data_IF_226582064738
#
_entry.id   IF_226582064738
#
_cell.length_a   1.000
_cell.length_b   1.000
_cell.length_c   1.000
_cell.angle_alpha   90.00
_cell.angle_beta   90.00
_cell.angle_gamma   90.00
#
_symmetry.space_group_name_H-M   'P 1'
#
loop_
_entity.id
_entity.type
_entity.pdbx_description
1 polymer ?
#
# COMPACT_ATOMS: atom_id res chain seq x y z
N UNK A 1 -22.46 -15.78 -17.68
CA UNK A 1 -20.74 -16.26 -17.04
C UNK A 1 -21.41 -15.88 -15.29
N UNK A 2 -21.79 -14.68 -15.13
CA UNK A 2 -22.54 -14.38 -13.84
C UNK A 2 -23.20 -14.98 -13.18
N UNK A 3 -24.16 -15.81 -13.22
CA UNK A 3 -24.83 -16.85 -12.46
C UNK A 3 -24.30 -18.26 -12.31
N UNK A 4 -22.85 -18.25 -12.75
CA UNK A 4 -21.88 -19.00 -12.59
C UNK A 4 -21.26 -18.83 -11.34
N UNK A 5 -20.37 -17.15 -11.36
CA UNK A 5 -19.52 -16.90 -10.29
C UNK A 5 -20.47 -16.92 -9.50
N UNK A 6 -22.04 -16.72 -9.42
CA UNK A 6 -22.45 -16.11 -8.23
C UNK A 6 -22.96 -17.24 -7.49
N UNK A 7 -23.02 -18.66 -8.20
CA UNK A 7 -23.44 -19.54 -7.28
C UNK A 7 -21.93 -20.58 -6.84
N UNK A 8 -20.24 -20.24 -7.85
CA UNK A 8 -19.28 -20.82 -6.69
C UNK A 8 -18.81 -19.97 -5.89
N UNK A 9 -19.32 -18.53 -5.75
CA UNK A 9 -18.63 -17.83 -4.98
C UNK A 9 -19.61 -17.86 -3.62
N UNK A 10 -20.82 -17.93 -3.64
CA UNK A 10 -21.66 -18.03 -2.63
C UNK A 10 -21.60 -19.23 -1.83
N UNK A 11 -20.82 -20.31 -2.17
CA UNK A 11 -20.06 -21.25 -1.65
C UNK A 11 -18.94 -20.96 -0.69
N UNK A 12 -18.47 -20.16 -0.93
CA UNK A 12 -17.12 -19.26 -0.31
C UNK A 12 -17.68 -18.33 1.02
N UNK A 13 -19.23 -18.29 1.44
CA UNK A 13 -19.72 -16.95 1.95
C UNK A 13 -18.84 -17.70 3.43
N UNK A 14 -19.12 -18.61 4.23
CA UNK A 14 -19.10 -18.90 5.32
C UNK A 14 -17.34 -18.83 5.87
N UNK A 15 -16.52 -19.32 4.76
CA UNK A 15 -15.32 -19.47 4.37
C UNK A 15 -14.71 -18.21 4.73
N UNK A 16 -15.04 -17.32 3.97
CA UNK A 16 -14.63 -15.49 3.73
C UNK A 16 -14.49 -15.44 5.32
N UNK A 17 -15.65 -15.52 5.78
CA UNK A 17 -15.72 -14.87 7.44
C UNK A 17 -14.70 -16.05 8.15
N UNK A 18 -14.84 -17.04 8.17
CA UNK A 18 -13.93 -17.86 9.33
C UNK A 18 -12.32 -17.94 8.70
N UNK A 19 -11.77 -17.36 7.39
CA UNK A 19 -10.52 -17.29 7.43
C UNK A 19 -10.07 -15.90 7.40
N UNK A 20 -11.27 -14.63 7.78
CA UNK A 20 -10.91 -13.36 8.12
C UNK A 20 -10.25 -13.19 9.73
N UNK A 21 -11.66 -13.99 10.28
CA UNK A 21 -11.68 -14.15 11.65
C UNK A 21 -10.29 -14.62 12.52
N UNK A 22 -10.28 -15.64 12.10
CA UNK A 22 -8.86 -16.49 11.92
C UNK A 22 -7.77 -15.25 11.84
N UNK A 23 -7.43 -15.05 10.82
CA UNK A 23 -5.93 -13.94 10.55
C UNK A 23 -6.43 -12.73 11.41
N UNK A 24 -7.65 -12.03 12.36
CA UNK A 24 -8.04 -11.22 12.67
C UNK A 24 -7.41 -11.28 13.76
N UNK A 25 -7.67 -12.68 14.47
CA UNK A 25 -7.06 -13.37 15.76
C UNK A 25 -5.70 -13.43 15.90
N UNK A 26 -5.26 -13.72 15.23
CA UNK A 26 -3.21 -13.88 14.99
C UNK A 26 -2.86 -12.80 14.31
N UNK A 27 -2.78 -11.72 14.94
CA UNK A 27 -2.23 -10.95 13.36
C UNK A 27 -0.31 -10.72 13.81
N UNK A 28 -0.21 -10.64 12.49
CA UNK A 28 1.55 -10.67 12.86
C UNK A 28 2.04 -9.56 12.44
N UNK A 29 3.00 -8.33 12.79
CA UNK A 29 3.50 -7.23 12.33
C UNK A 29 4.33 -7.50 11.03
N UNK A 30 4.77 -6.15 10.20
CA UNK A 30 5.17 -6.19 8.78
C UNK A 30 6.56 -7.01 8.70
N UNK A 31 7.12 -7.72 8.14
CA UNK A 31 8.03 -8.57 8.53
C UNK A 31 8.53 -9.66 9.43
N UNK A 32 7.31 -9.88 9.77
CA UNK A 32 6.83 -11.18 10.97
C UNK A 32 6.05 -12.08 10.95
N UNK A 33 5.31 -12.09 9.43
CA UNK A 33 4.39 -13.04 9.41
C UNK A 33 4.38 -14.68 8.84
N UNK A 34 5.64 -14.91 9.84
CA UNK A 34 5.70 -16.43 9.48
C UNK A 34 5.05 -17.53 9.66
N UNK A 35 3.82 -16.84 10.91
CA UNK A 35 2.60 -17.85 11.39
C UNK A 35 1.50 -17.92 10.02
N UNK A 36 1.62 -16.68 9.92
CA UNK A 36 0.09 -16.22 8.59
C UNK A 36 0.80 -16.65 7.38
N UNK A 37 2.15 -16.47 7.04
CA UNK A 37 2.30 -17.29 5.46
C UNK A 37 2.39 -18.67 5.63
N UNK A 38 3.02 -19.44 6.94
CA UNK A 38 3.19 -20.91 7.02
C UNK A 38 1.34 -21.13 6.94
N UNK A 39 0.24 -20.56 7.36
CA UNK A 39 -1.30 -20.76 7.29
C UNK A 39 -1.96 -20.55 5.88
N UNK A 40 -1.03 -19.61 5.14
CA UNK A 40 -1.51 -19.54 4.06
C UNK A 40 -0.72 -20.74 2.83
N UNK A 41 0.43 -20.88 3.06
CA UNK A 41 0.80 -22.01 2.45
C UNK A 41 0.00 -23.78 2.62
N UNK A 42 -0.58 -23.53 3.79
CA UNK A 42 -1.02 -24.73 4.40
C UNK A 42 -2.69 -24.71 3.26
N UNK A 43 -3.12 -23.60 3.41
CA UNK A 43 -4.38 -24.06 2.44
C UNK A 43 -4.14 -23.73 0.83
N UNK A 44 -3.46 -23.33 0.94
CA UNK A 44 -3.28 -23.29 -1.03
C UNK A 44 -2.74 -24.98 -1.56
N UNK A 45 -2.16 -25.28 -0.65
CA UNK A 45 -1.88 -26.51 -0.38
C UNK A 45 -2.57 -27.83 -0.40
N UNK A 46 -3.79 -27.28 0.65
CA UNK A 46 -4.87 -28.35 0.55
C UNK A 46 -5.90 -28.42 -0.63
N UNK A 47 -5.80 -27.16 -1.25
CA UNK A 47 -6.89 -26.31 -1.87
C UNK A 47 -5.99 -26.97 -3.42
N UNK A 48 -4.96 -27.66 -3.65
CA UNK A 48 -4.25 -28.03 -4.38
C UNK A 48 -3.82 -26.79 -5.32
N UNK A 49 -3.16 -25.80 -5.19
CA UNK A 49 -2.52 -24.72 -5.71
C UNK A 49 -0.96 -24.91 -5.46
N UNK A 50 -0.01 -25.09 -6.29
CA UNK A 50 0.88 -25.09 -6.23
C UNK A 50 1.56 -23.62 -5.79
N UNK A 51 2.96 -23.84 -5.25
CA UNK A 51 3.61 -22.79 -4.42
C UNK A 51 4.82 -22.44 -5.29
N UNK A 52 4.92 -21.16 -5.96
CA UNK A 52 5.81 -20.73 -6.46
C UNK A 52 7.52 -21.05 -5.26
N UNK A 53 8.59 -21.76 -5.79
CA UNK A 53 9.84 -21.65 -4.87
C UNK A 53 10.15 -19.99 -5.20
N UNK A 54 11.51 -20.24 -3.96
CA UNK A 54 12.23 -18.76 -4.01
C UNK A 54 12.24 -17.69 -3.94
N UNK A 55 10.68 -17.55 -3.45
CA UNK A 55 10.14 -16.34 -2.81
C UNK A 55 10.83 -16.04 -1.33
N UNK A 56 11.23 -14.98 -1.31
CA UNK A 56 11.85 -13.70 -0.30
C UNK A 56 10.96 -13.99 0.78
N UNK A 57 11.36 -13.72 2.30
CA UNK A 57 10.72 -13.33 3.33
C UNK A 57 9.57 -14.04 3.54
N UNK A 58 8.21 -13.48 3.94
CA UNK A 58 7.18 -14.01 4.84
C UNK A 58 5.99 -14.31 3.69
N UNK A 59 6.29 -13.59 2.39
CA UNK A 59 5.45 -13.49 1.23
C UNK A 59 5.02 -15.00 0.96
N UNK A 60 4.03 -15.20 0.20
CA UNK A 60 3.67 -16.77 0.02
C UNK A 60 3.12 -16.47 -1.64
N UNK A 61 3.41 -16.74 -2.50
CA UNK A 61 2.87 -16.44 -4.04
C UNK A 61 2.35 -18.28 -4.81
N UNK A 62 0.84 -18.25 -4.99
CA UNK A 62 0.06 -19.62 -5.13
C UNK A 62 0.31 -19.41 -6.70
N UNK A 63 0.25 -20.27 -7.61
CA UNK A 63 -0.05 -20.79 -9.02
C UNK A 63 -1.08 -21.62 -9.60
N UNK A 64 -2.29 -21.33 -10.45
CA UNK A 64 -2.67 -22.10 -10.71
C UNK A 64 -2.30 -22.03 -12.39
N UNK A 65 -1.60 -23.07 -13.00
CA UNK A 65 -1.39 -23.51 -14.73
C UNK A 65 -2.21 -24.11 -15.02
N UNK A 66 -2.96 -23.54 -16.02
CA UNK A 66 -3.76 -24.55 -17.48
C UNK A 66 -2.71 -25.81 -18.16
N UNK A 67 -1.52 -25.34 -18.02
CA UNK A 67 -1.05 -26.20 -19.13
C UNK A 67 -0.99 -26.06 -20.45
N UNK A 68 -1.48 -24.86 -20.94
CA UNK A 68 -2.23 -24.23 -22.27
C UNK A 68 -1.40 -22.69 -22.32
N UNK A 69 -1.20 -22.72 -23.65
CA UNK A 69 -0.66 -21.16 -23.73
C UNK A 69 -1.96 -20.09 -23.21
N UNK A 70 -1.53 -18.88 -22.64
CA UNK A 70 -2.80 -18.21 -22.42
C UNK A 70 -2.16 -16.80 -21.57
N UNK A 71 -2.90 -15.69 -21.32
CA UNK A 71 -2.25 -14.37 -20.64
C UNK A 71 -2.08 -15.22 -18.58
N UNK A 72 -1.29 -14.52 -17.97
CA UNK A 72 -1.13 -15.25 -16.86
C UNK A 72 -1.66 -13.55 -16.05
N UNK A 73 -2.67 -13.91 -14.98
CA UNK A 73 -3.13 -12.57 -14.49
C UNK A 73 -2.65 -13.05 -13.21
N UNK A 74 -2.17 -12.17 -12.29
CA UNK A 74 -1.87 -12.03 -10.72
C UNK A 74 -3.24 -10.98 -10.19
N UNK A 75 -2.94 -11.51 -9.05
CA UNK A 75 -3.60 -11.00 -7.79
C UNK A 75 -3.04 -10.53 -6.50
N UNK A 76 -3.19 -9.78 -6.03
CA UNK A 76 -2.58 -9.62 -4.63
C UNK A 76 -3.41 -9.50 -3.20
N UNK A 77 -2.75 -9.67 -2.61
CA UNK A 77 -3.26 -8.96 -1.15
C UNK A 77 -2.18 -8.76 -0.21
N UNK A 78 -2.08 -8.02 0.79
CA UNK A 78 -1.50 -7.82 1.59
C UNK A 78 -1.52 -8.70 2.93
N UNK A 79 -0.44 -8.94 3.71
CA UNK A 79 -1.07 -9.74 5.12
C UNK A 79 -0.51 -9.32 6.59
N UNK A 80 0.46 -8.58 6.44
CA UNK A 80 0.34 -7.81 7.87
C UNK A 80 -0.47 -6.88 8.35
N UNK A 81 0.11 -6.89 9.83
CA UNK A 81 -0.97 -5.81 10.89
C UNK A 81 -0.13 -5.44 11.53
N UNK A 82 -0.85 -3.61 12.18
CA UNK A 82 -0.32 -3.08 12.64
C UNK A 82 -0.31 -2.90 14.46
N UNK A 83 0.78 -2.15 14.65
CA UNK A 83 1.29 -1.60 16.28
C UNK A 83 0.22 -1.28 17.12
N UNK A 84 -1.12 -2.01 16.97
CA UNK A 84 -2.41 -1.03 17.19
C UNK A 84 -2.99 -1.94 18.26
N UNK A 85 -3.32 -1.21 19.93
CA UNK A 85 -3.89 -2.31 20.58
C UNK A 85 -5.38 -2.20 20.37
N UNK A 86 -5.87 -3.32 19.60
CA UNK A 86 -7.71 -3.56 19.65
C UNK A 86 -8.69 -2.85 20.84
N UNK A 87 -9.42 -2.24 20.51
CA UNK A 87 -11.08 -1.77 21.46
C UNK A 87 -12.22 -2.23 20.86
N UNK A 88 -11.76 -2.81 19.66
CA UNK A 88 -13.76 -3.29 19.36
C UNK A 88 -14.43 -3.75 19.64
N UNK A 89 -14.31 -5.02 21.08
CA UNK A 89 -14.77 -6.00 21.84
C UNK A 89 -15.86 -7.04 20.79
N UNK A 90 -14.77 -7.41 19.68
CA UNK A 90 -15.49 -8.32 18.95
C UNK A 90 -14.95 -10.02 19.73
N UNK A 91 -16.25 -10.49 19.44
CA UNK A 91 -15.53 -11.76 19.63
C UNK A 91 -13.97 -12.62 19.10
N UNK A 92 -14.07 -12.08 18.12
CA UNK A 92 -12.49 -12.39 17.30
C UNK A 92 -11.87 -11.86 17.21
N UNK A 93 -11.79 -10.52 18.42
CA UNK A 93 -10.53 -9.77 18.64
C UNK A 93 -9.14 -10.15 18.59
N UNK A 94 -8.51 -9.53 18.39
CA UNK A 94 -6.62 -9.95 18.39
C UNK A 94 -6.74 -10.98 19.54
N UNK A 95 -5.64 -11.74 19.61
CA UNK A 95 -5.40 -12.26 20.88
C UNK A 95 -4.04 -11.95 20.61
N UNK A 96 -3.35 -11.35 20.45
CA UNK A 96 -1.58 -10.57 20.13
C UNK A 96 -1.97 -9.13 20.61
N UNK A 97 -1.24 -8.98 22.21
CA UNK A 97 -1.41 -8.06 22.42
C UNK A 97 -0.94 -6.70 21.71
N UNK A 98 -1.08 -5.43 21.89
CA UNK A 98 -0.94 -3.99 21.06
C UNK A 98 -0.20 -4.80 19.50
N UNK A 99 -1.27 -5.56 18.63
CA UNK A 99 -1.36 -5.73 17.65
C UNK A 99 -2.56 -5.99 16.75
N UNK A 100 -3.17 -5.45 15.85
CA UNK A 100 -4.19 -5.44 15.22
C UNK A 100 -4.00 -5.70 13.54
N UNK A 101 -4.98 -6.11 13.09
CA UNK A 101 -5.53 -6.03 11.53
C UNK A 101 -6.40 -4.77 11.60
N UNK A 102 -5.79 -3.54 11.83
CA UNK A 102 -6.58 -2.11 11.75
C UNK A 102 -6.54 -1.81 10.39
N UNK A 103 -6.14 -2.10 9.15
CA UNK A 103 -6.19 -1.89 7.63
C UNK A 103 -7.04 -2.41 6.89
N UNK A 104 -7.18 -3.93 7.20
CA UNK A 104 -7.83 -4.91 6.70
C UNK A 104 -7.30 -6.20 5.85
N UNK A 105 -6.41 -5.94 6.08
CA UNK A 105 -5.61 -6.86 5.48
C UNK A 105 -5.68 -8.59 5.77
N UNK A 106 -6.51 -8.76 6.51
CA UNK A 106 -7.36 -10.18 7.28
C UNK A 106 -8.09 -10.35 5.91
N UNK A 107 -9.11 -9.58 5.84
CA UNK A 107 -10.13 -9.26 4.73
C UNK A 107 -9.03 -9.60 3.34
N UNK A 108 -8.25 -8.77 2.82
CA UNK A 108 -7.40 -9.37 1.48
C UNK A 108 -7.41 -10.43 1.40
N UNK A 109 -6.86 -10.98 2.49
CA UNK A 109 -6.01 -11.90 2.49
C UNK A 109 -7.07 -13.17 2.40
N UNK A 110 -8.62 -13.07 2.88
CA UNK A 110 -9.12 -14.48 2.78
C UNK A 110 -9.96 -14.09 1.36
N UNK A 111 -9.81 -12.91 0.95
CA UNK A 111 -10.82 -12.57 -0.53
C UNK A 111 -9.62 -13.50 -1.49
N UNK A 112 -8.22 -13.25 -1.32
CA UNK A 112 -7.54 -13.87 -2.23
C UNK A 112 -7.23 -15.36 -2.03
N UNK A 113 -7.56 -15.55 -0.46
CA UNK A 113 -7.07 -17.33 -0.66
C UNK A 113 -8.67 -18.20 -1.20
N UNK A 114 -9.87 -17.65 -0.91
CA UNK A 114 -11.03 -17.87 -1.35
C UNK A 114 -11.12 -18.11 -3.09
N UNK A 115 -10.45 -16.64 -3.76
CA UNK A 115 -10.47 -16.75 -4.96
C UNK A 115 -9.67 -17.83 -5.74
N UNK A 116 -8.24 -18.14 -4.89
CA UNK A 116 -6.96 -19.47 -5.02
C UNK A 116 -8.13 -21.08 -4.76
N UNK A 117 -8.91 -21.16 -4.05
CA UNK A 117 -9.52 -22.30 -3.60
C UNK A 117 -10.58 -22.54 -4.67
N UNK A 118 -11.59 -21.26 -5.04
CA UNK A 118 -12.57 -21.16 -6.19
C UNK A 118 -11.67 -21.57 -7.64
N UNK A 119 -10.67 -20.79 -7.93
CA UNK A 119 -10.66 -21.32 -9.42
C UNK A 119 -9.72 -22.65 -9.44
N UNK A 120 -9.07 -23.19 -8.21
CA UNK A 120 -8.89 -24.24 -8.08
C UNK A 120 -9.75 -25.72 -8.46
N UNK A 121 -10.65 -25.46 -7.38
CA UNK A 121 -12.20 -26.01 -7.36
C UNK A 121 -12.78 -26.22 -8.93
N UNK A 122 -12.37 -24.94 -9.76
CA UNK A 122 -13.35 -25.01 -11.02
C UNK A 122 -12.27 -24.76 -11.65
N UNK A 123 -11.46 -25.47 -12.24
CA UNK A 123 -10.69 -25.78 -13.46
C UNK A 123 -10.97 -25.50 -14.53
N UNK A 124 -12.10 -25.44 -14.72
CA UNK A 124 -13.29 -25.19 -16.34
C UNK A 124 -13.25 -23.85 -16.41
N UNK A 125 -12.91 -22.97 -15.67
CA UNK A 125 -12.76 -21.54 -15.57
C UNK A 125 -11.27 -21.32 -15.66
N UNK A 126 -10.19 -22.08 -15.82
CA UNK A 126 -8.88 -21.47 -16.19
C UNK A 126 -8.01 -22.68 -17.01
N UNK A 127 -9.03 -21.87 -18.65
CA UNK A 127 -8.63 -23.06 -19.83
C UNK A 127 -7.25 -23.05 -20.31
N UNK A 128 -6.92 -21.90 -20.14
CA UNK A 128 -5.75 -21.24 -21.29
C UNK A 128 -4.43 -20.23 -19.73
N UNK A 129 -3.73 -20.47 -20.19
CA UNK A 129 -2.59 -19.15 -19.52
C UNK A 129 -2.74 -19.71 -17.60
N UNK A 130 -2.04 -18.76 -16.79
CA UNK A 130 -2.43 -19.47 -15.25
C UNK A 130 -2.86 -17.88 -14.75
N UNK A 131 -2.77 -17.96 -13.52
CA UNK A 131 -3.30 -17.41 -12.29
C UNK A 131 -2.18 -16.88 -11.08
N UNK A 132 -1.63 -16.20 -10.26
CA UNK A 132 -0.85 -15.83 -9.78
C UNK A 132 -1.47 -15.39 -8.33
N UNK A 133 -1.42 -15.59 -7.43
CA UNK A 133 -1.92 -15.31 -6.12
C UNK A 133 -0.93 -14.56 -5.16
N UNK A 134 -0.61 -13.72 -5.26
CA UNK A 134 0.29 -12.94 -4.43
C UNK A 134 -0.25 -12.41 -3.23
N UNK A 135 0.39 -13.00 -1.66
CA UNK A 135 0.06 -12.70 -0.58
C UNK A 135 1.34 -11.89 -0.50
N UNK A 136 1.87 -10.61 0.27
CA UNK A 136 2.65 -9.98 0.09
C UNK A 136 2.92 -9.78 1.78
N UNK A 137 3.75 -9.45 2.11
CA UNK A 137 4.48 -9.17 3.46
C UNK A 137 4.28 -7.93 3.68
N UNK A 138 4.46 -7.04 4.59
CA UNK A 138 5.24 -6.16 5.01
C UNK A 138 4.61 -4.39 3.91
N UNK A 139 3.44 -4.36 3.84
CA UNK A 139 2.97 -2.89 3.24
C UNK A 139 2.86 -2.31 3.58
N UNK A 140 2.99 -2.00 5.15
CA UNK A 140 2.95 -1.21 6.12
C UNK A 140 4.13 -0.43 6.54
N UNK A 141 5.49 -0.91 5.96
CA UNK A 141 6.49 -0.57 6.88
C UNK A 141 7.54 -1.03 5.62
N UNK A 142 8.00 0.43 5.27
CA UNK A 142 8.82 0.83 3.86
C UNK A 142 10.59 -0.14 4.23
N UNK A 143 10.87 -0.64 3.01
CA UNK A 143 10.29 -0.39 1.51
C UNK A 143 9.21 -1.23 1.07
N UNK A 144 8.69 -1.63 1.74
CA UNK A 144 7.57 -2.99 1.41
C UNK A 144 7.70 -4.34 1.13
N UNK A 145 6.60 -5.60 0.95
CA UNK A 145 7.23 -6.40 0.32
C UNK A 145 7.08 -6.41 -1.28
N UNK A 146 6.02 -5.27 -1.89
CA UNK A 146 6.14 -5.66 -2.85
C UNK A 146 7.64 -5.49 -3.88
N UNK A 147 8.45 -4.74 -3.47
CA UNK A 147 9.68 -4.20 -4.23
C UNK A 147 10.48 -5.12 -4.42
N UNK A 148 10.48 -6.44 -2.78
CA UNK A 148 10.92 -7.40 -2.82
C UNK A 148 10.61 -8.65 -3.37
N UNK A 149 9.27 -8.79 -3.73
CA UNK A 149 8.32 -9.68 -4.92
C UNK A 149 8.84 -9.44 -5.99
N UNK A 150 9.16 -8.17 -6.88
CA UNK A 150 9.19 -7.85 -7.96
C UNK A 150 10.98 -8.22 -8.47
N UNK A 151 11.85 -8.00 -7.12
CA UNK A 151 13.25 -8.58 -7.51
C UNK A 151 13.56 -10.06 -7.27
N UNK A 152 12.53 -10.38 -6.71
CA UNK A 152 12.49 -12.23 -7.06
C UNK A 152 11.73 -12.94 -8.24
N UNK A 153 11.57 -11.83 -9.18
CA UNK A 153 10.91 -11.97 -9.86
C UNK A 153 9.56 -12.77 -10.21
N UNK A 154 8.79 -12.52 -9.38
CA UNK A 154 7.53 -12.85 -9.49
C UNK A 154 6.37 -11.93 -10.77
N UNK A 155 7.14 -11.01 -10.84
CA UNK A 155 6.61 -10.72 -12.00
C UNK A 155 6.64 -10.90 -13.95
N UNK A 156 7.47 -11.73 -13.70
CA UNK A 156 8.36 -12.33 -14.94
C UNK A 156 6.57 -13.16 -15.25
N UNK A 157 6.30 -12.76 -16.61
CA UNK A 157 5.34 -13.56 -17.38
C UNK A 157 4.38 -13.36 -16.87
N UNK A 158 3.99 -12.45 -15.97
CA UNK A 158 2.63 -12.04 -15.91
C UNK A 158 2.17 -10.61 -16.86
N UNK A 159 1.25 -11.02 -17.54
CA UNK A 159 0.36 -9.97 -18.32
C UNK A 159 -0.25 -8.76 -17.73
N UNK A 160 -0.92 -9.12 -16.23
CA UNK A 160 -1.37 -7.73 -15.67
C UNK A 160 -1.57 -8.45 -14.12
N UNK A 161 -1.87 -7.07 -13.64
CA UNK A 161 -1.93 -7.55 -12.03
C UNK A 161 -3.19 -7.01 -11.52
N UNK A 162 -3.93 -7.32 -10.50
CA UNK A 162 -5.28 -6.79 -9.66
C UNK A 162 -5.40 -7.42 -8.36
N UNK A 163 -5.11 -5.67 -7.78
CA UNK A 163 -5.06 -5.69 -6.29
C UNK A 163 -6.25 -4.60 -5.70
N UNK A 164 -6.94 -5.27 -4.83
CA UNK A 164 -8.29 -4.19 -4.10
C UNK A 164 -7.40 -3.87 -2.66
N UNK A 165 -7.51 -2.90 -2.16
CA UNK A 165 -7.89 -2.48 -0.90
C UNK A 165 -9.65 -2.11 -0.21
N UNK A 166 -9.87 -2.42 0.66
CA UNK A 166 -11.06 -2.02 1.64
C UNK A 166 -11.15 -0.56 1.93
N UNK A 167 -12.51 0.00 2.11
CA UNK A 167 -12.11 1.50 2.57
C UNK A 167 -13.89 1.85 2.77
N UNK A 168 -13.53 2.37 4.17
CA UNK A 168 -15.26 2.63 4.74
C UNK A 168 -15.97 3.88 4.29
N UNK A 169 -15.04 4.46 3.47
CA UNK A 169 -15.31 5.64 2.50
C UNK A 169 -16.75 5.13 1.75
N UNK A 170 -17.12 4.19 1.19
CA UNK A 170 -18.09 3.48 0.44
C UNK A 170 -18.24 2.10 1.08
N UNK A 171 -20.16 2.46 0.77
CA UNK A 171 -21.47 1.35 1.69
C UNK A 171 -20.23 -0.15 0.48
N UNK A 172 -20.75 -1.28 1.17
CA UNK A 172 -20.79 -2.13 0.89
C UNK A 172 -21.76 -2.50 -0.46
N UNK A 173 -21.13 -3.16 -1.58
CA UNK A 173 -21.46 -3.17 -2.70
C UNK A 173 -21.50 -1.97 -3.70
N UNK A 174 -19.87 -0.88 -3.27
CA UNK A 174 -19.78 0.30 -3.98
C UNK A 174 -18.26 -0.41 -4.20
N UNK A 175 -17.98 -0.45 -5.34
CA UNK A 175 -16.32 -0.22 -5.55
C UNK A 175 -15.26 0.58 -6.52
N UNK A 176 -15.11 1.49 -5.74
CA UNK A 176 -13.90 2.39 -6.88
C UNK A 176 -12.88 2.08 -7.84
N UNK A 177 -13.28 2.25 -8.61
CA UNK A 177 -11.81 1.81 -9.44
C UNK A 177 -11.87 2.97 -10.55
N UNK A 178 -10.68 3.77 -10.90
CA UNK A 178 -10.08 4.95 -11.03
C UNK A 178 -9.13 4.52 -12.33
N UNK A 179 -9.18 5.23 -13.54
CA UNK A 179 -7.74 5.15 -14.72
C UNK A 179 -6.60 6.16 -13.92
N UNK A 180 -5.67 6.23 -14.21
CA UNK A 180 -4.70 7.22 -14.16
C UNK A 180 -4.36 6.73 -12.39
N UNK A 181 -3.66 7.69 -11.88
CA UNK A 181 -3.26 7.89 -10.79
C UNK A 181 -4.30 8.07 -9.40
N UNK A 182 -3.79 7.30 -8.71
CA UNK A 182 -5.05 6.71 -7.71
C UNK A 182 -4.60 7.00 -6.27
N UNK A 183 -2.93 6.34 -5.96
CA UNK A 183 -2.38 7.07 -4.50
C UNK A 183 -1.20 7.57 -5.07
N UNK A 184 -1.09 8.48 -4.36
CA UNK A 184 0.65 9.38 -4.20
C UNK A 184 1.91 8.38 -4.34
N UNK A 185 3.30 8.98 -5.15
CA UNK A 185 4.25 8.50 -4.63
C UNK A 185 4.47 9.08 -2.85
N UNK A 186 5.13 8.36 -2.27
CA UNK A 186 5.23 8.69 -1.03
C UNK A 186 6.95 8.54 -0.41
N UNK A 187 7.71 9.70 0.16
CA UNK A 187 8.95 9.21 1.06
C UNK A 187 9.00 10.13 2.27
N UNK A 188 9.72 9.75 2.84
CA UNK A 188 10.58 10.53 4.58
C UNK A 188 12.05 11.13 3.88
N UNK A 189 11.97 12.19 4.52
CA UNK A 189 13.57 12.78 4.43
C UNK A 189 13.52 13.40 5.85
N UNK A 190 15.39 13.41 5.90
CA UNK A 190 15.82 13.83 7.28
C UNK A 190 17.11 14.88 6.54
N UNK A 191 17.11 15.70 7.35
CA UNK A 191 18.41 17.22 7.01
C UNK A 191 19.04 17.40 8.00
N UNK A 192 20.38 16.96 8.40
CA UNK A 192 20.82 17.01 9.46
C UNK A 192 22.32 18.35 9.82
N UNK A 193 21.88 19.59 10.04
CA UNK A 193 22.51 20.27 9.79
C UNK A 193 23.80 20.52 10.78
N UNK A 194 24.89 20.67 10.34
CA UNK A 194 26.03 20.30 11.60
C UNK A 194 26.82 21.54 11.25
N UNK A 195 27.22 22.77 12.19
CA UNK A 195 27.62 23.65 12.80
C UNK A 195 28.96 23.87 13.69
N UNK A 196 28.93 24.82 14.49
CA UNK A 196 29.36 24.67 15.48
C UNK A 196 29.22 25.64 16.76
N UNK A 197 29.00 24.84 17.80
CA UNK A 197 28.47 25.62 19.05
C UNK A 197 29.25 27.31 19.46
N UNK A 198 28.41 27.76 20.13
CA UNK A 198 29.03 28.66 21.10
C UNK A 198 28.14 29.72 21.53
N UNK A 199 28.82 30.87 22.27
CA UNK A 199 27.85 31.38 23.24
C UNK A 199 27.26 32.47 22.34
N UNK A 200 26.02 32.63 22.74
CA UNK A 200 25.32 33.54 22.16
C UNK A 200 25.30 34.88 22.46
N UNK A 201 25.98 35.11 23.22
CA UNK A 201 26.91 36.83 22.90
C UNK A 201 27.71 37.22 22.04
N UNK A 202 28.36 35.95 21.60
CA UNK A 202 29.17 36.05 20.92
C UNK A 202 29.10 35.19 19.38
N UNK A 203 28.22 35.69 18.33
CA UNK A 203 27.57 34.59 17.67
C UNK A 203 28.66 34.63 16.63
N UNK A 204 29.48 35.55 16.05
CA UNK A 204 30.69 35.79 15.60
C UNK A 204 31.43 34.52 15.24
N UNK A 205 31.96 34.18 16.35
CA UNK A 205 32.72 32.46 17.08
C UNK A 205 31.62 31.16 17.26
N UNK A 206 30.60 30.97 16.58
CA UNK A 206 29.80 29.87 16.50
C UNK A 206 29.19 30.06 14.67
N UNK A 207 29.12 28.61 14.51
CA UNK A 207 28.11 28.20 13.13
C UNK A 207 26.86 28.48 13.54
N UNK A 208 26.32 29.27 13.36
CA UNK A 208 24.74 28.82 13.79
C UNK A 208 23.57 27.78 12.89
N UNK A 209 23.40 26.83 12.85
CA UNK A 209 22.17 25.78 12.73
C UNK A 209 21.30 26.31 12.40
N UNK A 210 20.71 27.16 12.99
CA UNK A 210 19.15 27.71 13.40
C UNK A 210 18.33 28.46 11.79
N UNK A 211 19.37 29.36 11.52
CA UNK A 211 19.08 30.15 10.54
C UNK A 211 18.95 29.60 9.21
N UNK A 212 19.36 28.44 9.20
CA UNK A 212 19.96 27.98 7.91
C UNK A 212 18.55 27.14 8.08
N UNK A 213 18.06 26.31 9.08
CA UNK A 213 16.78 25.48 8.97
C UNK A 213 15.80 26.39 8.70
N UNK A 214 15.61 27.66 9.22
CA UNK A 214 14.49 28.64 8.70
C UNK A 214 14.79 28.42 7.21
N UNK A 215 15.65 29.13 6.59
CA UNK A 215 16.07 29.22 5.33
C UNK A 215 15.56 27.97 4.41
N UNK A 216 16.08 26.93 4.79
CA UNK A 216 15.92 25.82 3.81
C UNK A 216 14.64 25.34 3.80
N UNK A 217 13.77 25.64 5.19
CA UNK A 217 11.65 25.38 5.51
C UNK A 217 11.42 26.27 4.48
N UNK A 218 12.09 27.94 4.24
CA UNK A 218 11.24 28.43 3.41
C UNK A 218 11.39 28.64 1.80
N UNK A 219 12.72 27.88 0.91
CA UNK A 219 13.23 27.36 -0.07
C UNK A 219 12.39 26.37 -0.35
N UNK A 220 12.21 25.42 0.72
CA UNK A 220 11.83 24.08 0.13
C UNK A 220 10.02 24.25 0.16
N UNK A 221 9.41 25.36 0.40
CA UNK A 221 8.04 26.09 0.44
C UNK A 221 7.98 26.28 -0.68
N UNK A 222 8.95 27.36 -1.56
CA UNK A 222 9.20 27.88 -3.19
C UNK A 222 9.31 26.68 -3.76
N UNK A 223 9.97 25.89 -3.69
CA UNK A 223 10.40 24.95 -4.73
C UNK A 223 8.79 24.32 -4.98
N UNK A 224 8.26 24.03 -4.52
CA UNK A 224 7.04 23.64 -4.63
C UNK A 224 6.36 24.39 -5.75
N UNK A 225 6.01 25.95 -5.32
CA UNK A 225 5.40 26.39 -6.51
C UNK A 225 6.28 26.91 -7.33
N UNK A 226 7.46 26.96 -7.79
CA UNK A 226 8.28 27.77 -8.77
C UNK A 226 8.55 26.14 -9.58
N UNK A 227 8.94 25.20 -8.89
CA UNK A 227 9.28 23.85 -9.76
C UNK A 227 8.60 23.02 -10.45
N UNK A 228 7.12 23.12 -10.24
CA UNK A 228 6.31 22.37 -11.03
C UNK A 228 5.18 23.13 -11.80
N UNK A 229 4.85 22.20 -12.99
CA UNK A 229 3.19 23.11 -12.98
C UNK A 229 2.26 23.20 -11.81
N UNK A 230 1.59 24.11 -12.28
CA UNK A 230 -0.01 23.89 -11.18
C UNK A 230 -0.67 23.46 -11.37
N UNK A 231 -0.41 22.35 -12.44
CA UNK A 231 -1.60 21.11 -12.69
C UNK A 231 -0.86 19.91 -11.93
N UNK A 232 0.42 19.88 -11.53
CA UNK A 232 0.71 18.76 -11.32
C UNK A 232 0.46 18.90 -9.65
N UNK A 233 0.13 17.35 -8.76
CA UNK A 233 0.34 17.33 -7.71
C UNK A 233 1.71 17.15 -7.03
N UNK A 234 2.25 18.17 -6.03
CA UNK A 234 3.34 17.78 -5.00
C UNK A 234 3.00 18.54 -3.94
N UNK A 235 3.40 17.70 -2.64
CA UNK A 235 3.61 18.28 -1.62
C UNK A 235 5.32 18.29 -0.80
N UNK A 236 5.83 18.97 -0.64
CA UNK A 236 7.05 19.22 0.19
C UNK A 236 7.20 19.61 1.55
N UNK A 237 6.78 18.64 2.28
CA UNK A 237 6.17 19.51 3.95
C UNK A 237 7.51 19.14 4.84
N UNK A 238 7.88 20.15 5.49
CA UNK A 238 8.87 19.77 6.87
C UNK A 238 7.66 19.51 7.78
N UNK A 239 7.90 18.60 8.75
CA UNK A 239 7.08 18.56 9.96
C UNK A 239 7.58 18.79 10.97
N UNK A 240 8.64 18.12 11.23
CA UNK A 240 9.58 18.80 12.18
C UNK A 240 11.05 19.07 12.25
N UNK A 241 11.58 20.56 13.21
CA UNK A 241 12.84 21.32 13.05
C UNK A 241 13.04 21.33 14.93
N UNK A 242 14.11 20.35 14.77
CA UNK A 242 14.71 20.22 16.25
C UNK A 242 15.72 20.95 16.69
N UNK A 243 15.97 21.90 17.28
CA UNK A 243 17.57 22.58 17.58
C UNK A 243 17.53 23.01 18.62
N UNK A 244 18.14 22.82 19.39
CA UNK A 244 18.89 23.25 20.71
C UNK A 244 18.10 23.06 22.32
N UNK A 245 17.45 21.73 21.90
CA UNK A 245 16.03 21.77 23.04
C UNK A 245 16.68 21.21 24.00
N UNK A 246 17.99 20.49 24.57
CA UNK A 246 18.74 20.08 25.67
C UNK A 246 19.53 21.28 25.78
N UNK A 247 19.64 22.36 25.20
CA UNK A 247 21.17 23.52 25.37
C UNK A 247 20.79 24.57 26.11
N UNK A 248 21.22 24.96 27.03
CA UNK A 248 21.20 26.43 27.83
C UNK A 248 20.68 27.84 26.47
N UNK A 249 19.55 28.53 27.01
CA UNK A 249 19.30 29.64 25.74
C UNK A 249 20.71 30.47 25.63
N UNK A 250 21.94 30.31 26.57
CA UNK A 250 22.71 31.23 26.00
C UNK A 250 23.64 30.24 25.20
N UNK A 251 23.49 29.26 24.63
CA UNK A 251 24.17 29.04 23.83
C UNK A 251 23.79 28.56 22.32
N UNK A 252 24.30 28.61 21.12
CA UNK A 252 24.22 28.45 19.64
C UNK A 252 24.21 27.21 19.99
N UNK A 253 23.17 26.26 18.86
CA UNK A 253 23.45 24.84 19.11
C UNK A 253 24.34 24.39 17.68
N UNK A 254 25.48 23.13 17.78
CA UNK A 254 25.92 23.14 16.66
C UNK A 254 25.37 22.17 15.64
N UNK A 255 23.88 21.64 15.97
CA UNK A 255 23.41 20.80 15.30
C UNK A 255 22.07 21.30 15.24
N UNK A 256 20.78 21.00 13.97
CA UNK A 256 19.81 21.06 13.47
C UNK A 256 19.19 20.09 12.40
N UNK A 257 17.93 19.45 13.28
CA UNK A 257 17.19 18.40 12.84
C UNK A 257 16.05 19.09 11.98
N UNK A 258 15.65 18.75 10.72
CA UNK A 258 14.67 18.98 9.72
C UNK A 258 14.08 17.51 9.29
N UNK A 259 12.74 16.93 9.56
CA UNK A 259 12.11 15.91 9.15
C UNK A 259 10.86 16.18 8.30
N UNK A 260 10.82 15.50 7.23
CA UNK A 260 9.30 15.94 6.63
C UNK A 260 9.12 15.08 5.46
N UNK A 261 8.33 14.95 4.50
CA UNK A 261 7.72 13.79 3.26
C UNK A 261 7.61 14.95 2.21
N UNK A 262 7.67 14.09 0.96
CA UNK A 262 7.67 14.05 -0.18
C UNK A 262 6.26 13.55 -0.93
N UNK A 263 5.32 14.26 -1.51
CA UNK A 263 4.13 13.10 -2.18
C UNK A 263 3.86 14.24 -3.28
N UNK A 264 3.35 12.75 -4.45
CA UNK A 264 3.27 13.54 -6.14
C UNK A 264 2.72 12.22 -6.54
N UNK A 265 1.29 12.51 -7.33
CA UNK A 265 1.01 11.64 -8.30
C UNK A 265 2.00 11.21 -9.80
N UNK A 266 3.26 11.60 -9.53
CA UNK A 266 3.66 11.84 -10.66
C UNK A 266 5.75 11.33 -10.45
N UNK A 267 5.91 10.15 -10.91
CA UNK A 267 6.93 8.98 -10.40
C UNK A 267 8.34 10.00 -10.99
N UNK A 268 7.94 10.46 -12.17
CA UNK A 268 9.28 11.32 -12.53
C UNK A 268 9.88 12.32 -11.34
N UNK A 269 8.44 13.54 -11.54
CA UNK A 269 8.86 14.75 -10.34
C UNK A 269 9.03 14.08 -9.22
N UNK A 270 8.42 12.79 -8.53
CA UNK A 270 8.96 12.41 -7.04
C UNK A 270 10.59 12.00 -7.16
N UNK A 271 11.03 11.42 -8.31
CA UNK A 271 12.50 11.21 -8.19
C UNK A 271 13.15 12.28 -7.87
N UNK A 272 12.98 13.45 -8.71
CA UNK A 272 13.33 14.68 -8.76
C UNK A 272 13.61 15.65 -7.51
N UNK A 273 12.53 15.65 -6.77
CA UNK A 273 11.78 16.41 -5.84
C UNK A 273 12.92 15.31 -4.37
N UNK A 274 12.84 13.86 -4.62
CA UNK A 274 14.07 13.61 -4.04
C UNK A 274 15.26 13.80 -3.49
N UNK A 275 15.61 14.39 -4.56
CA UNK A 275 16.75 14.98 -5.60
C UNK A 275 17.02 16.37 -4.87
N UNK A 276 16.02 17.03 -5.44
CA UNK A 276 15.78 18.46 -5.16
C UNK A 276 16.15 19.27 -3.65
N UNK A 277 15.69 18.32 -2.84
CA UNK A 277 15.52 18.91 -1.29
C UNK A 277 16.75 18.42 -0.63
N UNK A 278 17.52 17.42 -1.40
CA UNK A 278 18.75 17.25 -0.73
C UNK A 278 19.60 18.73 -1.92
N UNK A 279 19.83 19.15 -3.09
CA UNK A 279 20.66 20.32 -3.09
C UNK A 279 20.07 21.51 -2.65
N UNK A 280 19.13 21.61 -2.25
CA UNK A 280 18.25 22.94 -1.72
C UNK A 280 19.05 23.03 -0.32
N UNK A 281 19.13 22.29 0.28
CA UNK A 281 19.46 22.17 1.75
C UNK A 281 20.96 22.35 1.13
N UNK A 282 21.90 21.24 0.98
CA UNK A 282 23.23 21.54 0.63
C UNK A 282 23.46 23.23 0.20
N UNK A 283 23.00 23.96 -0.62
CA UNK A 283 23.30 25.18 -0.68
C UNK A 283 22.96 26.05 -0.38
N UNK A 284 21.81 25.72 0.81
CA UNK A 284 21.78 26.83 2.24
C UNK A 284 22.73 27.04 3.02
N UNK A 285 23.19 25.90 3.21
CA UNK A 285 23.83 25.43 4.32
C UNK A 285 25.68 26.18 3.93
N UNK A 286 25.79 25.72 2.43
CA UNK A 286 26.94 26.48 2.05
C UNK A 286 27.10 27.70 1.90
N UNK A 287 26.00 28.53 1.88
CA UNK A 287 25.89 29.57 1.68
C UNK A 287 25.70 30.66 3.01
N UNK A 288 25.31 29.81 3.96
CA UNK A 288 25.73 29.81 5.88
C UNK A 288 26.64 29.57 6.14
N UNK A 289 27.76 28.93 5.70
CA UNK A 289 28.88 28.74 6.48
C UNK A 289 28.80 27.17 6.88
N UNK A 290 27.92 26.45 6.98
CA UNK A 290 27.67 25.19 7.66
C UNK A 290 27.48 23.82 6.92
N UNK A 291 27.86 22.90 7.10
CA UNK A 291 27.15 21.51 6.62
C UNK A 291 25.66 20.96 6.72
N UNK A 292 25.52 20.14 5.81
CA UNK A 292 24.84 19.66 6.23
C UNK A 292 24.75 17.43 5.90
N UNK A 293 23.66 16.47 6.29
CA UNK A 293 23.81 15.29 5.96
C UNK A 293 22.19 15.07 5.36
N UNK A 294 21.82 14.65 4.70
CA UNK A 294 20.55 14.39 3.89
C UNK A 294 20.36 13.14 3.28
N UNK A 295 19.27 12.90 3.90
CA UNK A 295 19.04 10.92 3.62
C UNK A 295 17.77 11.02 3.60
N UNK A 296 17.10 10.45 2.74
CA UNK A 296 15.56 10.66 1.79
C UNK A 296 15.64 8.72 1.87
N UNK A 297 14.45 7.76 2.21
CA UNK A 297 13.93 6.75 1.82
C UNK A 297 13.77 6.58 0.36
N UNK A 298 13.56 5.39 0.50
CA UNK A 298 13.34 5.05 -1.56
C UNK A 298 11.89 5.29 -1.69
N UNK A 299 10.95 5.38 -0.56
CA UNK A 299 9.40 5.52 -0.59
C UNK A 299 8.95 4.44 -1.33
N UNK A 300 7.78 4.86 -1.92
CA UNK A 300 6.66 3.95 -2.58
C UNK A 300 6.62 4.63 -3.75
N UNK A 301 6.40 4.50 -5.13
CA UNK A 301 5.89 5.02 -6.19
C UNK A 301 4.12 5.64 -6.04
N UNK A 302 4.04 5.89 -6.97
CA UNK A 302 2.64 6.66 -7.30
C UNK A 302 2.11 4.61 -7.90
N UNK A 303 0.77 4.61 -7.31
CA UNK A 303 -0.16 3.77 -7.73
C UNK A 303 -1.20 4.56 -9.12
N UNK A 304 -0.92 3.82 -10.12
CA UNK A 304 -1.26 4.64 -11.60
C UNK A 304 -1.65 3.31 -12.42
N UNK A 305 -3.19 3.20 -12.21
CA UNK A 305 -3.97 2.63 -12.64
C UNK A 305 -4.04 2.41 -14.54
N UNK A 306 -3.78 1.23 -14.99
CA UNK A 306 -3.71 1.26 -16.62
C UNK A 306 -5.05 1.91 -16.91
N UNK A 307 -5.72 2.04 -18.20
CA UNK A 307 -7.18 2.76 -19.04
C UNK A 307 -7.33 1.03 -19.12
N UNK A 308 -6.78 0.59 -19.79
CA UNK A 308 -7.38 -1.13 -20.35
C UNK A 308 -7.77 -1.99 -19.06
N UNK A 309 -6.96 -1.96 -17.98
CA UNK A 309 -6.90 -3.16 -17.15
C UNK A 309 -8.24 -3.04 -16.44
N UNK A 310 -8.10 -0.80 -15.99
CA UNK A 310 -9.59 -0.43 -15.53
C UNK A 310 -10.82 -0.53 -16.27
N UNK A 311 -10.87 -0.62 -17.23
CA UNK A 311 -11.94 -1.35 -17.57
C UNK A 311 -12.42 -2.55 -17.59
N UNK A 312 -11.47 -3.37 -17.59
CA UNK A 312 -11.96 -4.90 -17.60
C UNK A 312 -12.33 -4.72 -16.22
N UNK A 313 -11.96 -4.05 -15.15
CA UNK A 313 -12.51 -4.34 -13.64
C UNK A 313 -13.53 -3.90 -13.62
N UNK A 314 -13.59 -2.41 -14.51
CA UNK A 314 -15.23 -1.72 -14.07
C UNK A 314 -16.19 -2.18 -14.86
N UNK A 315 -15.94 -2.93 -15.95
CA UNK A 315 -17.08 -3.96 -16.78
C UNK A 315 -17.17 -5.53 -15.97
N UNK A 316 -16.28 -5.89 -15.19
CA UNK A 316 -16.66 -7.15 -14.28
C UNK A 316 -17.59 -6.61 -13.31
N UNK A 317 -17.26 -5.51 -12.30
CA UNK A 317 -17.97 -4.64 -11.35
C UNK A 317 -19.53 -4.27 -12.12
N UNK A 318 -19.74 -3.47 -12.87
CA UNK A 318 -21.17 -3.63 -13.27
C UNK A 318 -21.46 -4.88 -14.02
N UNK A 319 -21.49 -6.23 -14.63
CA UNK A 319 -21.98 -6.94 -14.93
C UNK A 319 -21.89 -8.10 -13.56
N UNK A 320 -21.15 -7.96 -12.32
CA UNK A 320 -21.97 -8.30 -11.34
C UNK A 320 -23.17 -7.81 -10.46
N UNK A 321 -23.19 -6.38 -11.29
CA UNK A 321 -24.61 -5.59 -10.56
C UNK A 321 -24.36 -5.19 -9.44
N UNK A 322 -23.04 -4.77 -9.42
CA UNK A 322 -22.39 -3.78 -7.90
C UNK A 322 -21.91 -2.08 -8.68
N UNK A 323 -21.98 -1.46 -7.76
CA UNK A 323 -22.06 -0.03 -8.08
C UNK A 323 -20.59 0.35 -8.38
N UNK A 324 -20.23 0.34 -9.47
CA UNK A 324 -18.72 1.18 -9.81
C UNK A 324 -18.85 2.46 -9.91
N UNK A 325 -17.55 3.31 -8.84
CA UNK A 325 -17.57 5.01 -8.78
C UNK A 325 -15.92 5.26 -9.09
N UNK A 326 -16.17 6.36 -9.63
CA UNK A 326 -14.56 6.95 -9.86
C UNK A 326 -14.82 7.51 -8.26
N UNK A 327 -13.06 7.05 -7.89
CA UNK A 327 -12.86 8.29 -7.01
C UNK A 327 -11.61 8.87 -7.04
N UNK A 328 -11.55 10.36 -6.27
CA UNK A 328 -10.28 11.36 -6.65
C UNK A 328 -8.95 10.34 -6.14
N UNK A 329 -8.16 10.64 -6.78
CA UNK A 329 -6.38 10.42 -6.31
C UNK A 329 -5.98 11.37 -4.86
N UNK A 330 -6.03 10.42 -3.98
CA UNK A 330 -5.58 11.14 -2.56
C UNK A 330 -3.77 11.06 -2.36
N UNK A 331 -3.79 11.49 -1.40
CA UNK A 331 -2.11 11.27 -0.41
C UNK A 331 -1.69 10.43 -0.25
N UNK A 332 -2.41 9.50 -0.46
CA UNK A 332 -1.67 7.93 0.73
C UNK A 332 -0.82 7.51 0.02
N UNK A 333 -0.24 6.17 0.39
CA UNK A 333 1.30 5.59 -0.36
C UNK A 333 0.51 4.22 -0.35
N UNK A 334 1.07 3.29 -1.19
CA UNK A 334 0.43 1.68 -1.24
C UNK A 334 1.57 1.17 -2.54
N UNK A 335 2.18 0.16 -1.61
CA UNK A 335 3.44 -0.39 -2.24
C UNK A 335 3.22 -1.35 -3.67
N UNK A 336 1.94 -1.61 -3.54
CA UNK A 336 1.38 -2.18 -5.02
C UNK A 336 2.01 -1.70 -6.11
N UNK A 337 1.71 -0.21 -5.96
CA UNK A 337 3.18 0.52 -6.87
C UNK A 337 3.95 -0.30 -7.80
N UNK A 338 5.00 -0.94 -6.92
CA UNK A 338 6.14 -0.93 -7.76
C UNK A 338 5.62 -2.79 -8.53
N UNK A 339 4.43 -3.31 -8.80
CA UNK A 339 3.90 -4.27 -9.78
C UNK A 339 3.46 -3.57 -11.14
N UNK A 340 2.95 -1.77 -10.44
CA UNK A 340 2.39 -1.59 -11.71
C UNK A 340 3.84 -0.39 -12.31
N UNK A 341 4.96 -0.55 -11.61
CA UNK A 341 6.17 -0.40 -12.35
C UNK A 341 6.30 -1.10 -13.53
N UNK A 342 6.31 -2.29 -13.52
CA UNK A 342 6.61 -3.78 -14.00
C UNK A 342 5.22 -4.37 -15.12
N UNK A 343 4.07 -4.21 -14.76
CA UNK A 343 3.32 -4.77 -15.85
C UNK A 343 2.18 -3.98 -15.10
N UNK A 344 0.96 -3.94 -16.63
CA UNK A 344 0.04 -2.78 -16.57
C UNK A 344 -1.37 -3.49 -15.35
N UNK A 345 -2.07 -3.28 -15.20
CA UNK A 345 -2.87 -3.56 -13.91
C UNK A 345 -3.48 -2.20 -13.14
N UNK A 346 -4.76 -2.59 -12.14
CA UNK A 346 -5.77 -1.97 -11.61
C UNK A 346 -5.26 -2.41 -9.95
N UNK A 347 -5.57 -1.20 -9.36
CA UNK A 347 -6.03 -1.21 -7.69
C UNK A 347 -7.09 -0.37 -7.67
N UNK A 348 -7.99 -1.58 -6.92
CA UNK A 348 -9.81 -1.30 -6.38
C UNK A 348 -9.49 -0.59 -5.27
N UNK A 349 -11.20 -0.12 -4.69
CA UNK A 349 -11.14 0.29 -3.37
C UNK A 349 -12.71 -0.57 -2.90
N UNK A 350 -12.79 -1.34 -2.44
CA UNK A 350 -14.02 -2.13 -1.78
C UNK A 350 -14.70 -1.44 -0.54
N UNK A 351 -16.13 -0.62 -0.80
CA UNK A 351 -16.66 -0.52 0.34
C UNK A 351 -16.75 -1.52 0.85
N UNK A 352 -16.90 -1.12 2.14
CA UNK A 352 -16.68 -2.16 3.64
C UNK A 352 -17.81 -0.81 4.70
N UNK A 353 -18.28 -0.21 4.27
CA UNK A 353 -18.87 1.23 5.54
C UNK A 353 -20.37 0.20 5.26
N UNK A 354 -20.78 0.14 6.57
CA UNK A 354 -22.48 0.28 6.79
C UNK A 354 -22.97 0.65 7.88
N UNK A 355 -23.55 1.79 7.79
CA UNK A 355 -24.14 2.75 8.63
C UNK A 355 -24.97 1.88 9.57
N UNK A 356 -26.22 1.42 9.24
CA UNK A 356 -26.89 0.37 9.32
C UNK A 356 -26.51 -0.95 10.59
N UNK A 357 -25.31 -1.09 10.71
CA UNK A 357 -24.60 -1.78 11.35
C UNK A 357 -23.82 -1.16 12.66
N UNK A 358 -23.12 0.27 12.15
CA UNK A 358 -22.52 0.77 12.99
C UNK A 358 -21.26 0.83 12.72
N UNK A 359 -20.81 0.01 11.19
CA UNK A 359 -19.96 0.40 10.63
C UNK A 359 -19.28 1.80 9.84
N UNK A 360 -18.34 2.45 10.46
CA UNK A 360 -18.21 3.42 9.85
C UNK A 360 -16.90 3.86 9.98
N UNK A 361 -16.03 3.35 11.22
CA UNK A 361 -14.83 3.94 11.44
C UNK A 361 -13.79 3.30 10.64
N UNK A 362 -12.95 4.35 10.18
CA UNK A 362 -11.54 4.51 9.36
C UNK A 362 -10.42 3.51 9.76
N UNK A 363 -9.72 2.78 8.79
CA UNK A 363 -8.66 2.22 8.99
C UNK A 363 -7.67 3.32 9.89
N UNK A 364 -6.65 2.14 10.11
CA UNK A 364 -5.84 2.62 11.53
C UNK A 364 -6.30 3.00 12.80
N UNK A 365 -7.19 2.46 13.40
CA UNK A 365 -7.81 3.26 14.48
C UNK A 365 -8.30 1.39 15.23
N UNK A 366 -8.00 2.06 16.55
CA UNK A 366 -8.45 0.74 17.61
C UNK A 366 -9.69 0.16 17.52
N UNK A 367 -10.28 0.78 17.24
CA UNK A 367 -12.22 0.79 16.80
C UNK A 367 -12.44 0.16 15.64
N UNK A 368 -11.21 -0.28 14.84
CA UNK A 368 -11.58 -0.58 13.24
C UNK A 368 -12.32 -1.87 12.86
N UNK A 369 -13.64 -1.85 12.37
CA UNK A 369 -14.04 -2.63 11.53
C UNK A 369 -14.76 -2.56 10.56
N UNK A 370 -14.96 -3.87 9.65
CA UNK A 370 -15.63 -3.96 8.10
C UNK A 370 -16.90 -4.47 8.47
N UNK A 371 -17.50 -4.76 7.65
CA UNK A 371 -18.92 -5.52 7.17
C UNK A 371 -18.43 -6.37 6.24
N UNK A 372 -18.61 -7.52 6.87
CA UNK A 372 -18.28 -8.99 6.17
C UNK A 372 -18.50 -9.19 5.20
N UNK A 373 -19.83 -8.87 4.81
CA UNK A 373 -20.73 -9.00 3.55
C UNK A 373 -20.16 -8.47 2.06
N UNK A 374 -18.96 -7.64 2.91
CA UNK A 374 -18.43 -6.63 1.50
C UNK A 374 -17.04 -7.59 1.08
N UNK A 375 -16.94 -8.76 1.41
CA UNK A 375 -15.74 -9.61 1.47
C UNK A 375 -16.53 -10.67 0.10
N UNK A 376 -17.78 -11.16 0.29
CA UNK A 376 -18.32 -11.71 -1.19
C UNK A 376 -18.36 -11.00 -2.15
N UNK A 377 -18.53 -9.46 -2.31
CA UNK A 377 -18.64 -8.81 -3.25
C UNK A 377 -16.91 -8.57 -3.83
N UNK A 378 -16.37 -8.42 -2.99
CA UNK A 378 -14.88 -8.69 -3.70
C UNK A 378 -14.49 -10.02 -4.39
N UNK A 379 -14.62 -10.98 -4.02
CA UNK A 379 -13.96 -12.82 -4.75
C UNK A 379 -14.68 -12.50 -5.80
N UNK A 380 -16.20 -12.19 -5.42
CA UNK A 380 -16.81 -12.08 -7.23
C UNK A 380 -16.45 -11.06 -8.20
N UNK A 381 -15.75 -10.29 -7.13
CA UNK A 381 -15.53 -9.20 -8.59
C UNK A 381 -13.92 -9.81 -8.80
N UNK A 382 -13.00 -10.27 -8.30
CA UNK A 382 -11.53 -10.88 -8.61
C UNK A 382 -11.87 -12.17 -9.49
N UNK A 383 -13.43 -13.16 -9.83
CA UNK A 383 -13.44 -13.89 -10.28
C UNK A 383 -13.94 -13.62 -11.84
N UNK A 384 -14.79 -12.77 -11.49
CA UNK A 384 -15.36 -11.73 -12.52
C UNK A 384 -14.12 -10.94 -13.63
N UNK A 385 -13.37 -10.13 -12.91
CA UNK A 385 -12.13 -9.79 -13.61
C UNK A 385 -10.91 -10.63 -14.42
N UNK A 386 -10.94 -11.63 -13.40
CA UNK A 386 -10.32 -13.04 -14.48
C UNK A 386 -11.16 -13.60 -15.53
N UNK A 387 -12.25 -13.70 -15.48
CA UNK A 387 -12.45 -14.01 -16.48
C UNK A 387 -13.10 -13.31 -17.63
N UNK A 388 -12.51 -12.06 -17.45
CA UNK A 388 -12.82 -10.67 -18.61
C UNK A 388 -11.40 -10.83 -19.07
N UNK A 389 -10.12 -10.63 -18.46
CA UNK A 389 -9.06 -10.89 -19.06
C UNK A 389 -8.80 -12.54 -19.28
N UNK A 390 -9.49 -13.47 -19.44
CA UNK A 390 -9.38 -15.12 -19.66
C UNK A 390 -9.66 -15.02 -21.36
N UNK A 391 -10.79 -13.77 -21.51
CA UNK A 391 -11.66 -13.92 -22.59
C UNK A 391 -12.80 -14.92 -22.85
N UNK A 392 -13.21 -15.27 -21.24
CA UNK A 392 -14.24 -16.01 -20.72
C UNK A 392 -15.60 -15.73 -20.76
N UNK A 393 -16.36 -15.20 -21.84
CA UNK A 393 -17.57 -14.76 -21.87
C UNK A 393 -19.10 -15.36 -21.29
#
# INVERSE_FOLDING_TARGET
MKELIDQIASGYTEKLVQYRRYLHQHPELSFHEEKTAAWIRERLHDAGVSILPGISGNSVVGVIDSGVPGPCVAFRADIDALPIQEETGLPFSSQVPNVMHACGHDAHTAILLCLAEALSANRDLVKQGSVRFLFQQAEEVMPGGACQLVKDGVMQDVDCIFGLHISNMYETGTIACTSGPTLAATSNFEIVIKGQAGHAAFPHKAVDTITPGCAIISELNQLVTKATSAQETLVVNVTQFIAGDKSPVNVVPDTAVLRGTIRTHNNELFRQMQKRVGEVAAAVCAMKGCTCEYHCDSGYPAVINTEAETKLAWDAIVEMGYHAVTAPANMGGEDFAYYLLEKPGCYLKLGVSNAAKGITVLPHNCKFTLDEDAMLVGLKTFMATYCKVSGEN
#
